data_IF_598462787599
#
_entry.id   IF_598462787599
#
_cell.length_a   1.000
_cell.length_b   1.000
_cell.length_c   1.000
_cell.angle_alpha   90.00
_cell.angle_beta   90.00
_cell.angle_gamma   90.00
#
_symmetry.space_group_name_H-M   'P 1'
#
loop_
_entity.id
_entity.type
_entity.pdbx_description
1 polymer ?
#
# COMPACT_ATOMS: atom_id res chain seq x y z
N UNK A 1 21.73 -35.94 -7.74
CA UNK A 1 20.65 -34.56 -8.48
C UNK A 1 19.53 -34.74 -7.81
N UNK A 2 18.79 -34.29 -7.05
CA UNK A 2 17.17 -34.44 -6.24
C UNK A 2 16.60 -33.55 -7.36
N UNK A 3 15.53 -33.29 -7.62
CA UNK A 3 14.84 -32.79 -8.07
C UNK A 3 14.51 -32.14 -7.99
N UNK A 4 14.38 -30.50 -7.93
CA UNK A 4 13.23 -29.38 -7.02
C UNK A 4 12.46 -29.28 -7.35
N UNK A 5 11.21 -29.29 -6.29
CA UNK A 5 10.17 -29.65 -6.20
C UNK A 5 9.69 -28.66 -7.44
N UNK A 6 9.26 -28.56 -8.71
CA UNK A 6 8.69 -27.23 -8.88
C UNK A 6 7.03 -27.31 -8.47
N UNK A 7 6.53 -26.06 -7.43
CA UNK A 7 5.50 -25.74 -6.66
C UNK A 7 4.56 -25.41 -8.32
N UNK A 8 3.56 -26.18 -7.90
CA UNK A 8 2.45 -26.10 -8.96
C UNK A 8 1.89 -24.82 -8.74
N UNK A 9 0.82 -23.54 -9.70
CA UNK A 9 0.24 -22.76 -8.96
C UNK A 9 -0.55 -22.65 -8.32
N UNK A 10 -1.22 -24.13 -8.22
CA UNK A 10 -2.14 -24.43 -6.80
C UNK A 10 -0.92 -24.07 -5.80
N UNK A 11 -0.11 -24.70 -5.56
CA UNK A 11 0.45 -24.79 -4.23
C UNK A 11 0.86 -23.20 -4.21
N UNK A 12 1.38 -22.57 -5.25
CA UNK A 12 1.76 -20.99 -4.94
C UNK A 12 0.27 -20.46 -4.35
N UNK A 13 -0.78 -20.86 -5.35
CA UNK A 13 -1.83 -19.86 -4.84
C UNK A 13 -2.33 -19.90 -3.41
N UNK A 14 -2.60 -21.57 -3.30
CA UNK A 14 -2.66 -21.68 -2.07
C UNK A 14 -1.63 -20.71 -0.45
N UNK A 15 -0.52 -20.81 -1.40
CA UNK A 15 0.84 -20.25 -0.34
C UNK A 15 0.43 -18.46 -0.20
N UNK A 16 0.12 -17.94 -1.54
CA UNK A 16 -0.13 -16.66 -1.19
C UNK A 16 -1.57 -16.34 -0.12
N UNK A 17 -2.60 -17.05 -0.33
CA UNK A 17 -3.59 -17.19 0.35
C UNK A 17 -3.60 -17.62 1.85
N UNK A 18 -2.51 -18.75 1.98
CA UNK A 18 -1.85 -18.42 3.73
C UNK A 18 -1.34 -17.27 4.17
N UNK A 19 -0.51 -16.57 3.29
CA UNK A 19 -0.22 -15.35 3.69
C UNK A 19 -0.77 -14.49 4.13
N UNK A 20 -2.24 -14.05 3.09
CA UNK A 20 -3.10 -13.20 3.15
C UNK A 20 -3.21 -13.54 4.60
N UNK A 21 -4.17 -14.54 5.25
CA UNK A 21 -4.45 -15.32 6.46
C UNK A 21 -3.57 -15.07 7.75
N UNK A 22 -2.42 -15.31 7.49
CA UNK A 22 -1.51 -15.02 8.66
C UNK A 22 -0.92 -13.53 8.70
N UNK A 23 -0.96 -12.63 7.77
CA UNK A 23 -0.45 -11.18 7.82
C UNK A 23 -1.95 -10.16 8.56
N UNK A 24 -2.90 -10.62 8.02
CA UNK A 24 -4.15 -9.62 7.95
C UNK A 24 -5.45 -10.33 8.73
N UNK A 25 -5.56 -9.62 10.27
CA UNK A 25 -6.45 -10.34 11.16
C UNK A 25 -8.19 -9.88 10.76
N UNK A 26 -8.90 -10.67 10.73
CA UNK A 26 -10.39 -10.37 10.48
C UNK A 26 -10.46 -10.74 8.97
N UNK A 27 -9.75 -11.80 8.61
CA UNK A 27 -9.88 -12.20 7.14
C UNK A 27 -10.78 -13.13 7.03
N UNK A 28 -11.86 -13.16 6.29
CA UNK A 28 -13.11 -13.95 6.15
C UNK A 28 -13.41 -14.49 4.90
N UNK A 29 -13.39 -15.68 4.63
CA UNK A 29 -13.36 -15.97 3.42
C UNK A 29 -14.94 -16.15 2.75
N UNK A 30 -15.16 -15.42 1.65
CA UNK A 30 -16.57 -15.33 1.37
C UNK A 30 -16.80 -16.58 0.26
N UNK A 31 -15.90 -16.59 -0.76
CA UNK A 31 -16.26 -17.78 -1.53
C UNK A 31 -14.56 -18.58 -1.38
N UNK A 32 -14.89 -19.88 -1.54
CA UNK A 32 -13.68 -20.63 -1.39
C UNK A 32 -12.47 -20.69 -2.29
N UNK A 33 -11.56 -20.33 -2.01
CA UNK A 33 -9.68 -20.06 -3.33
C UNK A 33 -10.45 -19.09 -4.14
N UNK A 34 -11.39 -18.35 -4.04
CA UNK A 34 -11.82 -16.87 -4.97
C UNK A 34 -11.92 -15.49 -4.19
N UNK A 35 -12.37 -15.65 -3.01
CA UNK A 35 -13.04 -14.35 -2.64
C UNK A 35 -13.01 -14.32 -0.87
N UNK A 36 -11.96 -13.22 -0.84
CA UNK A 36 -11.62 -13.12 0.39
C UNK A 36 -12.11 -11.76 1.25
N UNK A 37 -13.18 -11.48 2.33
CA UNK A 37 -13.44 -10.17 2.76
C UNK A 37 -12.52 -9.34 3.79
N UNK A 38 -11.74 -8.58 4.32
CA UNK A 38 -10.65 -8.40 5.32
C UNK A 38 -11.16 -7.07 6.00
N UNK A 39 -11.85 -7.29 7.18
CA UNK A 39 -12.00 -6.34 8.07
C UNK A 39 -11.02 -5.38 8.79
N UNK A 40 -10.99 -4.11 9.13
CA UNK A 40 -10.07 -3.00 9.62
C UNK A 40 -10.94 -1.97 9.47
N UNK A 41 -10.44 -1.01 11.16
CA UNK A 41 -10.63 0.08 11.46
C UNK A 41 -9.69 1.38 10.92
N UNK A 42 -10.19 2.51 10.45
CA UNK A 42 -9.26 3.36 9.89
C UNK A 42 -10.14 4.60 11.01
N UNK A 43 -9.81 5.70 11.26
CA UNK A 43 -9.83 6.49 11.70
C UNK A 43 -11.62 6.49 12.65
N UNK A 44 -11.81 5.56 13.49
CA UNK A 44 -12.76 4.42 13.96
C UNK A 44 -13.86 4.32 12.76
N UNK A 45 -13.76 4.25 12.15
CA UNK A 45 -14.83 3.64 11.41
C UNK A 45 -14.40 2.33 10.69
N UNK A 46 -15.38 1.13 10.96
CA UNK A 46 -15.32 0.45 10.17
C UNK A 46 -14.89 0.25 8.54
N UNK A 47 -13.74 -0.59 8.01
CA UNK A 47 -13.40 -0.39 6.79
C UNK A 47 -13.23 -1.56 5.94
N UNK A 48 -13.77 -2.39 5.07
CA UNK A 48 -13.51 -4.00 4.48
C UNK A 48 -12.64 -3.58 3.62
N UNK A 49 -11.80 -4.53 3.08
CA UNK A 49 -11.29 -4.96 1.77
C UNK A 49 -11.88 -6.22 1.21
N UNK A 50 -12.29 -6.14 -0.08
CA UNK A 50 -12.43 -7.44 -0.58
C UNK A 50 -11.22 -7.71 -1.85
N UNK A 51 -11.30 -8.71 -1.44
CA UNK A 51 -10.06 -9.39 -2.11
C UNK A 51 -10.52 -10.50 -3.05
N UNK A 52 -10.20 -10.40 -4.75
CA UNK A 52 -10.67 -11.21 -5.68
C UNK A 52 -9.69 -11.75 -6.43
N UNK A 53 -9.61 -13.35 -5.99
CA UNK A 53 -8.25 -13.91 -6.92
C UNK A 53 -9.31 -14.28 -8.49
N UNK A 54 -8.53 -14.46 -9.58
CA UNK A 54 -9.20 -14.80 -10.39
C UNK A 54 -9.14 -16.09 -10.76
N UNK A 55 -9.46 -16.85 -11.14
CA UNK A 55 -8.92 -18.20 -11.76
C UNK A 55 -7.57 -18.32 -12.47
N UNK A 56 -7.26 -17.31 -13.44
CA UNK A 56 -5.28 -17.11 -13.71
C UNK A 56 -4.73 -16.76 -12.09
N UNK A 57 -5.15 -16.79 -11.42
CA UNK A 57 -4.44 -16.26 -10.23
C UNK A 57 -2.98 -17.04 -10.06
N UNK A 58 -1.98 -16.97 -9.33
CA UNK A 58 -1.24 -15.74 -9.03
C UNK A 58 -0.44 -15.13 -10.72
N UNK A 59 -0.75 -16.10 -11.47
CA UNK A 59 -0.44 -15.73 -12.89
C UNK A 59 -0.90 -13.96 -13.18
N UNK A 60 -1.83 -13.59 -12.99
CA UNK A 60 -2.54 -12.59 -12.82
C UNK A 60 -2.69 -11.71 -11.32
N UNK A 61 -2.85 -10.49 -11.22
CA UNK A 61 -2.97 -9.45 -10.27
C UNK A 61 -4.47 -10.10 -9.39
N UNK A 62 -4.47 -9.85 -7.51
CA UNK A 62 -6.12 -9.71 -7.14
C UNK A 62 -6.60 -8.66 -8.11
N UNK A 63 -7.97 -8.59 -7.82
CA UNK A 63 -8.86 -7.66 -7.90
C UNK A 63 -9.01 -6.97 -6.32
N UNK A 64 -9.08 -6.10 -6.08
CA UNK A 64 -8.92 -5.56 -4.58
C UNK A 64 -9.94 -4.16 -5.14
N UNK A 65 -10.78 -4.29 -4.15
CA UNK A 65 -12.10 -3.18 -3.78
C UNK A 65 -11.98 -2.86 -2.40
N UNK A 66 -12.41 -1.47 -1.53
CA UNK A 66 -12.12 -0.94 -0.61
C UNK A 66 -14.20 -0.59 -0.53
N UNK A 67 -14.51 -0.96 0.78
CA UNK A 67 -15.97 -0.36 1.50
C UNK A 67 -15.91 0.26 2.81
N UNK A 68 -16.46 0.94 2.74
CA UNK A 68 -17.19 1.94 1.82
C UNK A 68 -16.11 2.48 1.17
N UNK A 69 -16.77 3.25 -0.12
CA UNK A 69 -16.40 3.77 -0.99
C UNK A 69 -15.24 5.01 -0.36
N UNK A 70 -14.02 5.18 -0.92
CA UNK A 70 -13.44 6.63 -0.20
C UNK A 70 -12.40 6.96 -1.52
N UNK A 71 -12.17 8.53 -1.38
CA UNK A 71 -11.47 9.30 -2.72
C UNK A 71 -9.91 9.21 -2.28
N UNK A 72 -9.33 8.17 -2.78
CA UNK A 72 -7.90 8.37 -2.12
C UNK A 72 -7.14 7.79 -4.03
N UNK A 73 -5.83 8.41 -4.15
CA UNK A 73 -4.80 7.86 -5.15
C UNK A 73 -4.81 6.98 -5.60
N UNK A 74 -5.28 5.63 -4.92
CA UNK A 74 -4.83 4.54 -5.00
C UNK A 74 -5.97 3.71 -5.72
N UNK A 75 -7.40 4.33 -5.80
CA UNK A 75 -8.61 3.99 -5.70
C UNK A 75 -9.20 4.55 -6.75
N UNK A 76 -9.63 4.14 -7.91
CA UNK A 76 -10.10 4.15 -9.35
C UNK A 76 -11.68 5.47 -8.72
N UNK A 77 -12.14 6.06 -9.18
CA UNK A 77 -12.93 7.07 -8.39
C UNK A 77 -14.63 6.49 -9.47
N UNK A 78 -14.46 5.42 -9.77
CA UNK A 78 -15.73 4.61 -10.55
C UNK A 78 -16.12 3.71 -9.98
N UNK A 79 -14.77 2.89 -9.31
CA UNK A 79 -15.09 1.52 -9.11
C UNK A 79 -14.98 1.01 -7.82
N UNK A 80 -14.25 2.36 -6.75
CA UNK A 80 -13.61 1.58 -5.68
C UNK A 80 -13.17 0.45 -5.33
N UNK A 81 -12.19 0.63 -6.71
CA UNK A 81 -11.25 -0.61 -7.11
C UNK A 81 -9.93 0.08 -6.84
N UNK A 82 -9.10 -0.82 -5.57
CA UNK A 82 -7.40 -0.25 -5.60
C UNK A 82 -6.76 -0.88 -7.42
N UNK A 83 -6.12 0.12 -7.41
CA UNK A 83 -5.68 -0.15 -9.14
C UNK A 83 -4.18 0.58 -8.72
N UNK A 84 -3.84 1.64 -7.80
CA UNK A 84 -2.73 2.49 -8.05
C UNK A 84 -1.70 2.05 -7.13
N UNK A 85 -1.76 1.31 -6.21
CA UNK A 85 -1.30 1.00 -5.22
C UNK A 85 0.13 -0.12 -5.58
N UNK A 86 1.47 0.38 -5.13
CA UNK A 86 2.42 0.30 -5.66
C UNK A 86 3.20 -1.38 -5.28
N UNK A 87 2.34 -1.89 -4.24
CA UNK A 87 3.16 -3.42 -4.55
C UNK A 87 2.08 -4.05 -5.35
N UNK A 88 0.76 -3.43 -5.89
CA UNK A 88 -0.37 -4.31 -6.58
C UNK A 88 0.06 -3.91 -8.24
N UNK A 89 0.35 -2.48 -8.48
CA UNK A 89 1.05 -2.55 -9.90
C UNK A 89 2.37 -3.21 -9.89
N UNK A 90 3.02 -3.80 -9.41
CA UNK A 90 4.17 -4.28 -9.52
C UNK A 90 4.21 -6.12 -9.26
N UNK A 91 3.10 -6.57 -9.13
CA UNK A 91 2.32 -7.75 -8.97
C UNK A 91 3.01 -8.56 -9.81
N UNK A 92 3.72 -9.91 -9.13
CA UNK A 92 4.48 -10.65 -10.07
C UNK A 92 3.59 -12.18 -9.20
N UNK A 93 3.80 -13.03 -9.39
CA UNK A 93 3.83 -14.62 -9.25
C UNK A 93 4.44 -14.99 -7.67
N UNK A 94 5.77 -14.34 -7.39
CA UNK A 94 6.67 -14.61 -6.40
C UNK A 94 6.19 -13.39 -4.99
N UNK A 95 4.98 -12.34 -5.50
CA UNK A 95 4.75 -11.19 -5.02
C UNK A 95 4.26 -11.98 -3.44
N UNK A 96 4.09 -11.50 -2.35
CA UNK A 96 3.48 -11.88 -0.93
C UNK A 96 2.48 -11.18 -0.73
N UNK A 97 0.72 -11.81 -1.27
CA UNK A 97 -1.06 -11.20 -0.92
C UNK A 97 -0.62 -10.54 0.33
N UNK A 98 -0.55 -10.81 1.53
CA UNK A 98 -0.73 -10.99 2.31
C UNK A 98 0.22 -9.31 3.22
N UNK A 99 1.80 -9.36 2.94
CA UNK A 99 2.24 -8.16 2.74
C UNK A 99 1.61 -6.77 1.54
N UNK A 100 1.09 -7.06 0.57
CA UNK A 100 0.62 -6.25 -0.29
C UNK A 100 -0.73 -5.66 0.33
N UNK A 101 -1.89 -6.60 0.52
CA UNK A 101 -3.01 -5.82 1.39
C UNK A 101 -2.60 -5.42 2.81
N UNK A 102 -1.96 -6.14 3.90
CA UNK A 102 -1.47 -5.27 4.75
C UNK A 102 -0.72 -3.78 4.62
N UNK A 103 -0.21 -3.29 3.30
CA UNK A 103 0.64 -2.32 3.00
C UNK A 103 -0.48 -1.35 3.06
N UNK A 104 -1.84 -1.77 1.60
CA UNK A 104 -2.50 -1.53 1.46
C UNK A 104 -3.64 -0.61 2.66
N UNK A 105 -4.32 -1.89 3.47
CA UNK A 105 -4.57 -0.94 4.82
C UNK A 105 -3.94 -0.21 5.47
N UNK A 106 -2.48 -0.75 5.71
CA UNK A 106 -2.05 0.89 6.07
C UNK A 106 -1.81 2.04 5.86
N UNK A 107 -1.96 2.13 4.31
CA UNK A 107 -1.96 3.35 3.69
C UNK A 107 -3.61 4.33 4.08
N UNK A 108 -4.21 3.27 3.80
CA UNK A 108 -6.00 3.93 4.48
C UNK A 108 -5.96 4.12 5.88
N UNK A 109 -5.55 3.57 6.71
CA UNK A 109 -5.58 3.42 8.02
C UNK A 109 -4.39 5.13 8.23
N UNK A 110 -3.70 6.03 7.57
CA UNK A 110 -2.87 6.88 7.84
C UNK A 110 -3.35 8.03 6.76
N UNK A 111 -3.89 7.61 6.00
CA UNK A 111 -4.53 9.15 4.80
C UNK A 111 -5.85 9.46 4.71
N UNK A 112 -7.15 8.21 5.40
CA UNK A 112 -8.70 8.66 5.15
C UNK A 112 -8.42 9.80 5.95
N UNK A 113 -9.15 10.66 4.77
CA UNK A 113 -9.79 12.35 5.49
C UNK A 113 -10.80 11.68 6.88
N UNK A 114 -10.77 11.99 7.88
CA UNK A 114 -11.49 12.09 8.93
C UNK A 114 -12.39 12.74 8.61
N UNK A 115 -13.90 12.16 8.56
CA UNK A 115 -15.11 12.61 8.15
C UNK A 115 -15.64 12.98 9.37
N UNK A 116 -15.51 14.77 9.57
CA UNK A 116 -16.04 15.69 10.28
C UNK A 116 -16.31 15.38 12.12
N UNK A 117 -15.71 15.68 12.80
CA UNK A 117 -16.49 16.08 14.37
C UNK A 117 -17.09 16.49 14.69
N UNK A 118 -18.32 15.91 14.76
CA UNK A 118 -19.88 17.24 15.62
C UNK A 118 -19.42 17.25 16.98
N UNK A 119 -18.02 18.34 17.34
CA UNK A 119 -18.14 18.83 18.58
C UNK A 119 -18.87 19.72 18.66
N UNK A 120 -20.31 19.59 19.25
CA UNK A 120 -21.20 20.46 19.68
C UNK A 120 -20.30 21.41 21.11
N UNK A 121 -20.35 22.68 20.93
CA UNK A 121 -20.28 23.69 21.70
C UNK A 121 -20.51 25.23 21.48
N UNK A 122 -21.58 25.44 21.72
CA UNK A 122 -21.99 26.95 21.64
C UNK A 122 -20.82 28.21 22.50
N UNK A 123 -20.13 28.52 21.15
CA UNK A 123 -19.98 30.31 21.81
C UNK A 123 -19.99 31.11 20.64
N UNK A 124 -20.46 32.39 20.95
CA UNK A 124 -20.87 33.17 19.70
C UNK A 124 -19.15 33.96 18.94
N UNK A 125 -18.66 33.85 18.20
CA UNK A 125 -18.20 35.41 17.94
C UNK A 125 -17.64 35.55 16.01
N UNK A 126 -17.86 36.15 14.92
CA UNK A 126 -18.31 36.29 13.91
C UNK A 126 -17.81 35.51 12.74
N UNK A 127 -18.09 35.29 11.80
CA UNK A 127 -17.93 34.72 10.28
C UNK A 127 -16.37 35.01 9.61
N UNK A 128 -15.86 33.76 9.47
CA UNK A 128 -15.70 33.53 7.86
C UNK A 128 -16.25 33.11 7.29
N UNK A 129 -16.98 33.10 6.14
CA UNK A 129 -17.40 33.03 5.04
C UNK A 129 -16.53 31.84 4.26
N UNK A 130 -16.02 30.77 3.73
CA UNK A 130 -15.76 29.89 3.02
C UNK A 130 -17.09 29.70 2.29
N UNK A 131 -16.90 29.61 0.69
CA UNK A 131 -17.89 29.44 -0.24
C UNK A 131 -17.23 27.85 -0.52
N UNK A 132 -18.40 27.00 -0.46
CA UNK A 132 -18.53 25.89 -1.08
C UNK A 132 -18.46 26.26 -2.39
N UNK A 133 -16.95 26.25 -2.89
CA UNK A 133 -17.08 25.78 -4.42
C UNK A 133 -15.45 25.08 -4.60
N UNK A 134 -15.18 23.77 -5.00
CA UNK A 134 -14.52 23.13 -5.55
C UNK A 134 -13.22 23.56 -5.88
N UNK A 135 -11.90 23.68 -5.74
CA UNK A 135 -10.75 23.12 -6.54
C UNK A 135 -9.69 22.06 -6.00
N UNK A 136 -9.17 21.83 -6.73
CA UNK A 136 -8.44 20.38 -6.72
C UNK A 136 -6.85 21.24 -6.35
N UNK A 137 -6.24 21.43 -6.00
CA UNK A 137 -4.83 21.13 -5.10
C UNK A 137 -3.78 20.81 -6.35
N UNK A 138 -3.14 20.70 -7.05
CA UNK A 138 -2.51 20.80 -7.95
C UNK A 138 -0.99 20.73 -7.24
N UNK A 139 -0.86 22.24 -6.51
CA UNK A 139 0.54 22.56 -5.90
C UNK A 139 1.07 21.66 -5.25
N UNK A 140 0.46 20.63 -4.44
CA UNK A 140 0.51 20.22 -2.92
C UNK A 140 0.80 18.68 -3.38
N UNK A 141 0.47 18.42 -5.01
CA UNK A 141 1.42 17.33 -5.40
C UNK A 141 2.59 17.02 -6.07
N UNK A 142 2.72 18.05 -6.72
CA UNK A 142 4.19 18.74 -7.26
C UNK A 142 4.87 18.98 -6.12
N UNK A 143 4.57 19.00 -4.87
CA UNK A 143 5.40 19.45 -4.19
C UNK A 143 5.44 18.22 -2.92
N UNK A 144 4.79 16.77 -2.90
CA UNK A 144 4.97 16.08 -2.72
C UNK A 144 5.86 15.19 -3.50
N UNK A 145 5.48 15.54 -5.12
CA UNK A 145 6.70 14.29 -5.71
C UNK A 145 8.15 14.98 -5.41
N UNK A 146 8.23 16.39 -5.43
CA UNK A 146 9.51 16.71 -5.01
C UNK A 146 10.59 16.37 -3.71
N UNK A 147 9.66 16.45 -2.53
CA UNK A 147 10.16 15.56 -1.81
C UNK A 147 9.99 14.40 -1.40
N UNK A 148 9.46 13.39 -2.48
CA UNK A 148 9.68 12.34 -2.63
C UNK A 148 11.11 12.40 -4.05
N UNK A 149 11.21 12.66 -4.30
CA UNK A 149 12.51 12.74 -5.36
C UNK A 149 13.80 13.33 -4.69
N UNK A 150 13.92 13.90 -3.74
CA UNK A 150 14.75 14.22 -2.77
C UNK A 150 15.04 13.44 -1.49
N UNK A 151 13.80 12.59 -1.44
CA UNK A 151 14.56 11.78 0.03
C UNK A 151 15.17 10.64 -0.82
N UNK A 152 14.59 9.88 -1.55
CA UNK A 152 15.53 8.99 -2.82
C UNK A 152 17.00 9.93 -3.22
N UNK A 153 16.77 10.89 -3.64
CA UNK A 153 18.23 11.10 -3.89
C UNK A 153 19.12 11.06 -3.01
N UNK A 154 18.84 11.87 -1.73
CA UNK A 154 19.86 11.70 -0.55
C UNK A 154 19.91 10.27 -0.11
N UNK A 155 19.18 9.35 0.15
CA UNK A 155 19.38 7.87 0.03
C UNK A 155 20.47 7.40 -0.84
N UNK A 156 20.68 7.43 -2.24
CA UNK A 156 21.35 7.24 -3.28
C UNK A 156 22.46 8.08 -2.81
N UNK A 157 22.42 9.11 -2.50
CA UNK A 157 24.11 9.79 -2.30
C UNK A 157 24.67 9.51 -0.86
N UNK A 158 23.76 9.00 0.39
CA UNK A 158 24.49 8.59 1.14
C UNK A 158 24.93 7.16 1.16
N UNK A 159 24.28 5.94 0.27
CA UNK A 159 25.10 4.99 -0.24
C UNK A 159 26.39 4.77 -1.10
N UNK A 160 26.41 6.07 -2.14
CA UNK A 160 27.40 6.04 -2.78
C UNK A 160 28.49 6.66 -2.36
N UNK A 161 28.28 7.28 -1.57
CA UNK A 161 29.35 7.63 -0.19
C UNK A 161 29.63 7.23 0.75
N UNK A 162 28.87 6.49 1.14
CA UNK A 162 29.50 5.00 2.47
C UNK A 162 30.67 4.01 1.20
N UNK A 163 30.40 3.48 0.17
CA UNK A 163 30.58 3.29 -0.51
C UNK A 163 31.80 3.24 -1.23
N UNK A 164 32.60 4.91 -0.97
CA UNK A 164 33.76 5.59 -1.62
C UNK A 164 34.69 5.34 -0.54
N UNK A 165 33.81 5.52 0.42
CA UNK A 165 34.55 5.52 1.47
C UNK A 165 35.23 4.38 2.38
N UNK A 166 34.52 2.94 2.01
CA UNK A 166 34.62 1.58 2.52
C UNK A 166 35.78 1.62 1.27
N UNK A 167 35.92 1.46 0.40
CA UNK A 167 36.71 1.38 -1.39
C UNK A 167 38.09 2.41 -0.81
N UNK A 168 38.10 3.50 -0.47
CA UNK A 168 39.03 4.34 0.78
C UNK A 168 40.03 3.21 1.29
N UNK A 169 39.28 3.16 2.22
CA UNK A 169 39.54 1.92 3.69
C UNK A 169 40.92 1.03 2.96
N UNK A 170 39.52 0.44 1.89
CA UNK A 170 40.22 -0.62 1.88
C UNK A 170 41.51 -0.82 0.95
N UNK A 171 41.83 0.05 0.36
CA UNK A 171 43.12 0.58 -0.41
C UNK A 171 44.38 1.16 0.17
N UNK A 172 43.89 1.86 1.35
CA UNK A 172 44.97 2.10 2.62
C UNK A 172 45.11 0.78 3.16
N UNK A 173 44.67 -0.06 3.21
CA UNK A 173 44.87 -1.52 4.08
C UNK A 173 46.19 -2.16 2.99
N UNK A 174 45.54 -2.47 1.75
CA UNK A 174 46.34 -2.91 1.11
C UNK A 174 48.03 -2.20 0.64
N UNK A 175 47.97 -1.02 0.77
CA UNK A 175 49.28 0.05 0.84
C UNK A 175 50.17 -0.29 1.81
N UNK A 176 49.55 -1.08 2.91
CA UNK A 176 50.32 -0.76 4.34
C UNK A 176 50.72 -2.34 4.72
N UNK A 177 50.23 -3.53 3.65
CA UNK A 177 51.56 -4.64 4.02
C UNK A 177 52.11 -4.31 2.58
#
# INVERSE_FOLDING_TARGET
>A
MLPRPYYTEQDIRKRQIDTLKVFNDHVVEVHENSEYSVEFIANGKNMSLSVILTPEFPNEQPNIYIHPPVLHPWVSENSNQVTSAPGLVNFTLHSDLGRLVQAIIREFQRYLPTSSDEGTSNDASPQKNYSTHSLMFPELVDEFVAQFAEKRALGQARRAREERLAHQLAQLDKATT
#
